data_IF_427807693990
#
_entry.id   IF_427807693990
#
_cell.length_a   1.000
_cell.length_b   1.000
_cell.length_c   1.000
_cell.angle_alpha   90.00
_cell.angle_beta   90.00
_cell.angle_gamma   90.00
#
_symmetry.space_group_name_H-M   'P 1'
#
loop_
_entity.id
_entity.type
_entity.pdbx_description
1 polymer ?
#
# COMPACT_ATOMS: atom_id res chain seq x y z
N UNK A 1 -28.69 -15.54 46.74
CA UNK A 1 -27.64 -14.39 46.09
C UNK A 1 -28.87 -14.09 44.85
N UNK A 2 -29.86 -13.20 44.10
CA UNK A 2 -30.49 -13.04 42.62
C UNK A 2 -29.33 -12.21 41.80
N UNK A 3 -29.14 -12.96 40.83
CA UNK A 3 -28.19 -12.09 39.82
C UNK A 3 -28.46 -10.49 39.42
N UNK A 4 -29.41 -9.86 40.39
CA UNK A 4 -29.55 -8.68 40.51
C UNK A 4 -27.91 -8.18 40.98
N UNK A 5 -27.71 -8.09 41.75
CA UNK A 5 -26.71 -7.85 42.41
C UNK A 5 -25.40 -7.67 42.47
N UNK A 6 -25.17 -7.90 41.09
CA UNK A 6 -23.79 -7.86 39.90
C UNK A 6 -23.45 -6.43 40.06
N UNK A 7 -22.46 -5.55 39.97
CA UNK A 7 -22.01 -4.21 39.58
C UNK A 7 -22.66 -4.08 38.29
N UNK A 8 -22.69 -3.14 37.43
CA UNK A 8 -22.62 -2.66 35.80
C UNK A 8 -21.07 -3.18 36.05
N UNK A 9 -20.74 -4.07 34.74
CA UNK A 9 -19.04 -3.97 34.32
C UNK A 9 -18.59 -2.92 33.47
N UNK A 10 -17.55 -2.49 34.44
CA UNK A 10 -16.56 -0.63 34.34
C UNK A 10 -16.25 -0.49 32.74
N UNK A 11 -16.30 -1.59 32.23
CA UNK A 11 -15.80 -2.06 30.72
C UNK A 11 -17.33 -1.81 29.21
N UNK A 12 -18.18 -1.54 29.75
CA UNK A 12 -19.48 -1.02 29.53
C UNK A 12 -19.18 0.38 28.69
N UNK A 13 -18.19 1.25 28.79
CA UNK A 13 -18.21 2.73 28.28
C UNK A 13 -17.45 2.51 26.85
N UNK A 14 -18.05 1.64 25.89
CA UNK A 14 -17.34 2.12 24.69
C UNK A 14 -17.93 3.05 24.32
N UNK A 15 -17.42 4.29 24.15
CA UNK A 15 -17.55 5.20 23.63
C UNK A 15 -18.20 4.91 21.68
N UNK A 16 -18.97 5.39 21.40
CA UNK A 16 -19.59 5.10 20.02
C UNK A 16 -18.46 5.53 18.77
N UNK A 17 -17.71 4.29 18.40
CA UNK A 17 -16.62 4.39 17.55
C UNK A 17 -17.23 5.52 16.37
N UNK A 18 -17.11 7.61 16.24
CA UNK A 18 -17.55 8.55 15.63
C UNK A 18 -17.40 7.90 13.92
N UNK A 19 -18.62 7.73 13.24
CA UNK A 19 -17.88 7.55 11.75
C UNK A 19 -16.94 8.41 11.13
N UNK A 20 -16.43 9.54 11.72
CA UNK A 20 -15.33 10.22 11.23
C UNK A 20 -14.03 9.86 11.87
N UNK A 21 -14.15 8.70 12.78
CA UNK A 21 -12.86 8.31 13.17
C UNK A 21 -12.14 7.44 12.66
N UNK A 22 -13.56 6.37 12.33
CA UNK A 22 -12.85 5.58 11.28
C UNK A 22 -12.84 5.34 10.16
N UNK A 23 -13.58 6.99 9.14
CA UNK A 23 -13.22 7.21 7.80
C UNK A 23 -12.69 8.37 7.77
N UNK A 24 -12.27 9.06 8.65
CA UNK A 24 -11.56 10.04 8.16
C UNK A 24 -9.92 10.17 7.74
N UNK A 25 -9.46 9.17 7.42
CA UNK A 25 -8.60 8.69 6.25
C UNK A 25 -9.09 9.02 5.24
N UNK A 26 -9.78 8.17 4.91
CA UNK A 26 -10.83 8.37 3.64
C UNK A 26 -11.54 9.52 2.87
N UNK A 27 -12.09 10.40 4.11
CA UNK A 27 -12.10 11.86 3.39
C UNK A 27 -10.98 12.71 3.62
N UNK A 28 -9.57 12.61 4.14
CA UNK A 28 -8.71 13.10 4.42
C UNK A 28 -8.17 13.35 2.74
N UNK A 29 -8.09 11.67 2.10
CA UNK A 29 -7.19 11.28 1.22
C UNK A 29 -8.06 11.41 0.08
N UNK A 30 -9.80 11.81 0.12
CA UNK A 30 -10.39 12.31 -0.83
C UNK A 30 -10.40 13.49 -0.99
N UNK A 31 -10.07 13.99 -0.04
CA UNK A 31 -10.01 16.23 0.11
C UNK A 31 -8.88 16.15 -1.06
N UNK A 32 -7.60 15.54 -0.87
CA UNK A 32 -6.02 15.93 -1.16
C UNK A 32 -6.28 15.22 -2.85
N UNK A 33 -6.96 14.09 -3.27
CA UNK A 33 -6.97 13.41 -4.26
C UNK A 33 -7.90 14.62 -5.22
N UNK A 34 -9.21 15.14 -5.12
CA UNK A 34 -10.49 15.92 -5.38
C UNK A 34 -9.06 17.66 -5.52
N UNK A 35 -8.53 17.82 -4.59
CA UNK A 35 -7.47 19.15 -4.47
C UNK A 35 -6.65 18.94 -5.96
N UNK A 36 -5.45 17.42 -5.85
CA UNK A 36 -5.07 17.33 -6.73
C UNK A 36 -5.20 17.25 -8.43
N UNK A 37 -6.54 16.55 -8.29
CA UNK A 37 -7.09 16.42 -9.33
C UNK A 37 -7.68 17.72 -10.41
N UNK A 38 -8.58 18.69 -9.39
CA UNK A 38 -8.53 20.01 -9.74
C UNK A 38 -7.22 20.79 -9.95
N UNK A 39 -6.05 20.59 -9.35
CA UNK A 39 -5.12 21.02 -9.57
C UNK A 39 -4.62 20.87 -10.94
N UNK A 40 -4.43 19.44 -11.42
CA UNK A 40 -4.11 19.17 -12.92
C UNK A 40 -4.88 19.42 -14.22
N UNK A 41 -6.42 19.14 -13.35
CA UNK A 41 -7.22 20.18 -14.95
C UNK A 41 -7.12 21.66 -14.99
N UNK A 42 -6.66 22.60 -13.68
CA UNK A 42 -6.77 24.36 -14.54
C UNK A 42 -5.04 23.97 -14.78
N UNK A 43 -3.80 23.61 -15.06
CA UNK A 43 -2.70 22.97 -15.50
C UNK A 43 -2.64 22.88 -17.13
N UNK A 44 -3.72 21.78 -17.26
CA UNK A 44 -3.73 21.52 -18.62
C UNK A 44 -4.45 22.64 -19.22
N UNK A 45 -5.65 22.79 -18.03
CA UNK A 45 -6.48 24.12 -18.92
C UNK A 45 -5.88 24.91 -19.11
N UNK A 46 -4.54 25.42 -18.29
CA UNK A 46 -3.82 26.52 -19.16
C UNK A 46 -3.04 26.60 -19.99
N UNK A 47 -2.31 25.15 -20.37
CA UNK A 47 -1.71 24.66 -21.33
C UNK A 47 -2.52 25.14 -22.51
N UNK A 48 -3.69 23.98 -22.46
CA UNK A 48 -4.52 23.44 -23.43
C UNK A 48 -4.89 24.92 -24.50
N UNK A 49 -5.36 26.14 -23.57
CA UNK A 49 -5.63 27.47 -23.96
C UNK A 49 -4.50 28.30 -24.86
N UNK A 50 -2.84 27.69 -23.94
CA UNK A 50 -1.93 28.57 -24.64
C UNK A 50 -1.82 27.66 -26.22
N UNK A 51 -1.57 26.56 -26.19
CA UNK A 51 -1.89 25.88 -27.46
C UNK A 51 -2.84 26.35 -28.89
N UNK A 52 -4.03 26.28 -28.45
CA UNK A 52 -4.61 27.18 -28.99
C UNK A 52 -4.53 28.18 -29.51
N UNK A 53 -3.98 29.30 -28.86
CA UNK A 53 -4.09 30.86 -28.89
C UNK A 53 -2.58 30.60 -30.10
N UNK A 54 -1.83 30.00 -29.51
CA UNK A 54 -0.43 29.64 -31.04
C UNK A 54 -0.85 29.40 -32.21
N UNK A 55 -1.76 28.48 -32.05
CA UNK A 55 -2.17 28.30 -33.35
C UNK A 55 -3.29 28.79 -34.00
N UNK A 56 -3.68 29.81 -33.29
CA UNK A 56 -4.67 30.51 -34.02
C UNK A 56 -6.25 29.73 -34.17
N UNK A 57 -6.00 29.14 -33.07
CA UNK A 57 -7.60 28.15 -32.63
C UNK A 57 -8.41 28.65 -31.72
N UNK A 58 -9.76 28.22 -32.32
CA UNK A 58 -10.43 29.20 -30.92
C UNK A 58 -10.80 28.36 -29.86
N UNK A 59 -10.90 28.49 -29.14
CA UNK A 59 -10.82 27.10 -27.64
C UNK A 59 -12.43 26.65 -27.36
N UNK A 60 -12.54 25.34 -27.78
CA UNK A 60 -13.82 24.77 -27.78
C UNK A 60 -13.54 23.62 -26.14
N UNK A 61 -14.42 23.61 -25.47
CA UNK A 61 -14.64 22.70 -24.39
C UNK A 61 -14.69 21.37 -24.43
N UNK A 62 -15.34 20.94 -25.62
CA UNK A 62 -15.23 19.58 -26.24
C UNK A 62 -13.64 18.74 -26.02
N UNK A 63 -13.00 19.43 -26.86
CA UNK A 63 -11.92 19.20 -27.23
C UNK A 63 -10.63 18.98 -26.40
N UNK A 64 -11.05 20.40 -24.87
CA UNK A 64 -10.53 20.08 -23.53
C UNK A 64 -10.59 18.93 -23.12
N UNK A 65 -11.84 18.85 -22.68
CA UNK A 65 -12.78 17.66 -22.31
C UNK A 65 -11.91 15.95 -22.80
N UNK A 66 -11.91 15.76 -24.05
CA UNK A 66 -11.28 14.82 -24.34
C UNK A 66 -9.78 14.80 -24.49
N UNK A 67 -8.79 16.20 -24.94
CA UNK A 67 -8.04 15.93 -24.21
C UNK A 67 -7.42 15.57 -22.78
N UNK A 68 -8.15 16.50 -21.82
CA UNK A 68 -8.21 16.07 -20.36
C UNK A 68 -7.88 14.89 -19.90
N UNK A 69 -9.51 13.96 -20.35
CA UNK A 69 -9.86 12.81 -19.62
C UNK A 69 -8.80 11.62 -20.43
N UNK A 70 -8.40 11.85 -21.96
CA UNK A 70 -7.37 11.37 -22.33
C UNK A 70 -6.41 11.53 -21.91
N UNK A 71 -5.67 12.46 -21.23
CA UNK A 71 -4.39 12.07 -20.66
C UNK A 71 -4.29 11.96 -19.69
N UNK A 72 -5.53 11.74 -18.37
CA UNK A 72 -6.07 11.29 -17.58
C UNK A 72 -5.96 9.96 -17.53
N UNK A 73 -6.27 8.89 -17.87
CA UNK A 73 -6.22 7.88 -18.69
C UNK A 73 -5.53 7.11 -19.18
N UNK A 74 -4.74 7.85 -19.82
CA UNK A 74 -2.99 7.68 -20.33
C UNK A 74 -2.08 7.53 -18.64
N UNK A 75 -2.20 8.55 -18.38
CA UNK A 75 -1.53 8.57 -16.62
C UNK A 75 -1.85 7.69 -16.08
N UNK A 76 -3.52 7.11 -15.63
CA UNK A 76 -3.65 5.87 -14.86
C UNK A 76 -3.30 4.86 -15.92
N UNK A 77 -3.05 4.17 -17.16
CA UNK A 77 -3.06 3.09 -17.68
C UNK A 77 -1.56 2.85 -17.09
N UNK A 78 -1.06 3.73 -17.51
CA UNK A 78 0.79 3.46 -17.04
C UNK A 78 1.05 3.44 -15.74
N UNK A 79 0.49 4.34 -14.77
CA UNK A 79 0.43 4.15 -13.45
C UNK A 79 0.00 2.52 -13.03
N UNK A 80 -1.23 2.11 -13.38
CA UNK A 80 -1.67 0.94 -12.99
C UNK A 80 -0.12 -0.31 -13.71
N UNK A 81 -0.04 -0.09 -14.81
CA UNK A 81 0.97 -0.98 -15.50
C UNK A 81 2.17 -1.20 -14.44
N UNK A 82 2.46 -0.12 -14.47
CA UNK A 82 3.47 0.14 -13.16
C UNK A 82 3.45 -0.32 -11.76
N UNK A 83 2.67 -0.40 -11.15
CA UNK A 83 1.96 -1.12 -9.80
C UNK A 83 1.79 -2.82 -10.21
N UNK A 84 1.26 -3.30 -10.93
CA UNK A 84 0.78 -4.48 -11.52
C UNK A 84 2.39 -5.25 -11.65
N UNK A 85 3.28 -4.35 -12.52
CA UNK A 85 4.71 -5.15 -12.94
C UNK A 85 5.45 -5.15 -11.39
N UNK A 86 5.46 -3.76 -10.48
CA UNK A 86 6.12 -3.85 -9.05
C UNK A 86 5.59 -4.83 -8.27
N UNK A 87 4.52 -4.95 -8.43
CA UNK A 87 3.75 -6.15 -7.25
C UNK A 87 4.31 -7.68 -7.76
N UNK A 88 4.54 -7.62 -9.40
CA UNK A 88 4.79 -9.03 -9.71
C UNK A 88 6.17 -9.52 -9.56
N UNK A 89 7.43 -8.15 -9.98
CA UNK A 89 8.39 -8.57 -9.14
C UNK A 89 8.37 -8.34 -8.04
N UNK A 90 8.42 -7.81 -7.07
CA UNK A 90 8.05 -8.00 -5.77
C UNK A 90 7.75 -9.16 -5.10
N UNK A 91 6.47 -9.63 -5.38
CA UNK A 91 6.07 -11.63 -5.57
C UNK A 91 7.26 -12.54 -5.84
N UNK A 92 7.96 -12.35 -6.98
CA UNK A 92 8.80 -13.19 -7.56
C UNK A 92 10.34 -12.76 -6.52
N UNK A 93 10.52 -11.48 -6.51
CA UNK A 93 11.43 -11.38 -5.83
C UNK A 93 11.33 -11.81 -4.16
N UNK A 94 10.11 -11.81 -3.72
CA UNK A 94 9.92 -12.45 -2.94
C UNK A 94 9.69 -14.07 -2.76
N UNK A 95 8.99 -15.04 -3.74
CA UNK A 95 9.35 -16.12 -3.66
C UNK A 95 10.82 -16.42 -3.69
N UNK A 96 11.48 -16.11 -4.92
CA UNK A 96 12.81 -16.31 -4.75
C UNK A 96 14.12 -16.07 -4.14
N UNK A 97 13.96 -15.12 -2.88
CA UNK A 97 14.60 -15.15 -1.85
C UNK A 97 14.05 -15.92 -0.59
N UNK A 98 12.55 -15.91 -0.51
CA UNK A 98 12.12 -17.15 0.70
C UNK A 98 12.61 -18.61 0.31
N UNK A 99 12.53 -19.45 -1.55
CA UNK A 99 13.28 -20.34 -1.64
C UNK A 99 15.04 -20.28 -1.06
N UNK A 100 15.65 -19.46 -1.50
CA UNK A 100 16.82 -19.37 -0.99
C UNK A 100 16.90 -19.47 0.64
N UNK A 101 16.04 -18.62 1.44
CA UNK A 101 16.24 -18.27 2.87
C UNK A 101 16.21 -19.76 3.32
N UNK A 102 14.80 -20.91 2.88
CA UNK A 102 14.59 -21.82 3.41
C UNK A 102 15.74 -23.28 3.23
N UNK A 103 16.34 -23.14 2.42
CA UNK A 103 17.69 -23.41 2.09
C UNK A 103 18.75 -23.23 2.99
N UNK A 104 19.28 -22.12 3.19
CA UNK A 104 20.39 -21.32 3.87
C UNK A 104 19.65 -21.88 5.46
N UNK A 105 18.26 -21.42 6.10
CA UNK A 105 18.13 -21.90 6.99
C UNK A 105 18.19 -23.52 7.32
N UNK A 106 17.88 -24.47 6.89
CA UNK A 106 18.48 -25.84 6.88
C UNK A 106 19.65 -26.43 7.11
N UNK A 107 20.05 -25.39 6.46
CA UNK A 107 21.84 -26.01 6.86
C UNK A 107 22.48 -25.16 7.93
N UNK A 108 21.74 -24.17 8.26
CA UNK A 108 22.15 -23.72 9.63
C UNK A 108 22.06 -24.42 10.68
N UNK A 109 20.63 -24.54 10.74
CA UNK A 109 20.19 -25.79 11.52
C UNK A 109 21.04 -27.38 11.95
N UNK A 110 21.25 -27.42 10.47
CA UNK A 110 22.03 -29.06 10.53
C UNK A 110 23.42 -28.88 11.08
N UNK A 111 23.98 -27.32 10.66
CA UNK A 111 25.21 -26.91 11.61
C UNK A 111 25.30 -26.89 13.04
N UNK A 112 24.02 -26.24 13.58
CA UNK A 112 24.01 -26.05 14.55
C UNK A 112 23.48 -28.33 15.44
N UNK A 113 22.97 -27.94 15.12
CA UNK A 113 22.84 -30.10 15.55
C UNK A 113 24.06 -30.39 15.63
N UNK A 114 25.34 -30.16 14.40
CA UNK A 114 26.49 -31.44 14.65
C UNK A 114 27.00 -30.98 15.98
N UNK A 115 27.00 -29.47 15.90
CA UNK A 115 28.15 -28.56 17.00
C UNK A 115 27.41 -29.54 18.40
N UNK A 116 26.37 -29.51 18.10
CA UNK A 116 25.77 -29.86 19.54
C UNK A 116 26.21 -31.25 20.01
N UNK A 117 25.77 -31.98 19.25
CA UNK A 117 26.29 -33.50 19.06
C UNK A 117 27.87 -33.63 19.56
N UNK A 118 28.46 -32.78 18.78
CA UNK A 118 30.09 -33.08 19.36
C UNK A 118 30.37 -32.59 20.76
N UNK A 119 29.65 -31.60 20.87
CA UNK A 119 29.44 -31.42 22.54
C UNK A 119 29.44 -32.31 23.71
N UNK A 120 28.04 -32.81 22.95
CA UNK A 120 27.82 -34.25 24.06
C UNK A 120 28.74 -35.08 23.89
N UNK A 121 29.34 -35.56 23.01
CA UNK A 121 30.56 -36.77 22.96
C UNK A 121 31.70 -36.13 23.46
N UNK A 122 32.06 -34.84 23.49
CA UNK A 122 33.15 -34.54 24.49
C UNK A 122 32.73 -34.03 25.74
N UNK A 123 31.76 -34.08 25.77
CA UNK A 123 31.50 -34.08 28.23
C UNK A 123 31.36 -35.29 28.16
N UNK A 124 30.16 -36.51 27.62
CA UNK A 124 30.30 -37.77 28.29
C UNK A 124 31.84 -38.16 27.71
N UNK A 125 32.67 -38.07 27.12
CA UNK A 125 34.37 -38.37 27.39
C UNK A 125 35.02 -37.78 28.26
N UNK A 126 34.46 -36.98 29.24
CA UNK A 126 35.35 -36.36 30.33
C UNK A 126 34.29 -36.93 31.68
N UNK A 127 33.71 -37.78 31.89
CA UNK A 127 32.91 -38.29 32.97
C UNK A 127 33.61 -39.63 32.81
#
# INVERSE_FOLDING_TARGET
MSDNDLKPDPRQHHQPNSHVRRWGAVYVLLVLFLGSWLGHFFTQLSEFRSEQSEHGQEFAWMDYWMTFLASTFENWQSEWLQLVFQAILLLGAKHFLFRVDAEDMERLEAKVDQINERLDERSGSVR
#
